data_IF_164446021775
#
_entry.id   IF_164446021775
#
_cell.length_a   1.000
_cell.length_b   1.000
_cell.length_c   1.000
_cell.angle_alpha   90.00
_cell.angle_beta   90.00
_cell.angle_gamma   90.00
#
_symmetry.space_group_name_H-M   'P 1'
#
loop_
_entity.id
_entity.type
_entity.pdbx_description
1 polymer ?
#
# COMPACT_ATOMS: atom_id res chain seq x y z
N UNK A 1 5.40 -9.42 15.59
CA UNK A 1 5.23 -11.40 15.96
C UNK A 1 5.42 -12.32 14.46
N UNK A 2 6.29 -13.30 14.66
CA UNK A 2 6.53 -14.17 13.62
C UNK A 2 5.68 -15.05 13.61
N UNK A 3 5.20 -14.80 12.52
CA UNK A 3 3.67 -15.74 12.38
C UNK A 3 4.01 -17.18 11.91
N UNK A 4 4.55 -18.06 12.20
CA UNK A 4 4.59 -19.35 12.18
C UNK A 4 3.58 -19.88 11.14
N UNK A 5 3.90 -20.63 10.11
CA UNK A 5 2.88 -21.07 9.59
C UNK A 5 3.50 -22.96 9.46
N UNK A 6 2.09 -23.69 9.45
CA UNK A 6 2.09 -25.42 9.55
C UNK A 6 2.21 -25.41 7.79
N UNK A 7 3.33 -25.93 7.53
CA UNK A 7 2.96 -26.62 6.40
C UNK A 7 2.49 -28.60 6.26
N UNK A 8 1.96 -28.91 5.89
CA UNK A 8 1.77 -30.41 5.99
C UNK A 8 2.96 -30.57 5.36
N UNK A 9 3.26 -32.32 6.25
CA UNK A 9 4.31 -32.98 5.23
C UNK A 9 4.44 -33.48 3.99
N UNK A 10 2.76 -33.75 3.75
CA UNK A 10 2.36 -34.34 2.16
C UNK A 10 2.73 -33.25 1.20
N UNK A 11 2.24 -32.36 1.28
CA UNK A 11 2.88 -31.65 0.30
C UNK A 11 4.11 -31.33 0.21
N UNK A 12 4.94 -31.04 1.11
CA UNK A 12 6.55 -31.11 1.17
C UNK A 12 6.99 -32.37 0.37
N UNK A 13 6.00 -33.54 0.84
CA UNK A 13 6.51 -34.98 0.18
C UNK A 13 6.69 -35.48 -1.46
N UNK A 14 4.98 -34.53 -1.66
CA UNK A 14 4.54 -34.61 -2.65
C UNK A 14 5.56 -33.54 -4.16
N UNK A 15 6.05 -32.41 -3.84
CA UNK A 15 6.74 -31.17 -4.28
C UNK A 15 5.79 -30.22 -4.36
N UNK A 16 4.06 -30.02 -4.05
CA UNK A 16 3.17 -29.52 -4.21
C UNK A 16 3.56 -28.46 -3.74
N UNK A 17 4.29 -27.14 -4.81
CA UNK A 17 4.78 -25.99 -4.62
C UNK A 17 3.42 -24.78 -4.51
N UNK A 18 2.40 -25.45 -4.94
CA UNK A 18 1.16 -24.15 -5.35
C UNK A 18 0.89 -24.47 -4.05
N UNK A 19 0.37 -25.39 -3.44
CA UNK A 19 -0.39 -25.82 -2.32
C UNK A 19 0.63 -25.35 -1.08
N UNK A 20 1.76 -25.11 -1.40
CA UNK A 20 2.50 -25.17 0.17
C UNK A 20 2.26 -23.04 -0.28
N UNK A 21 2.71 -22.11 -1.19
CA UNK A 21 2.11 -21.10 -1.60
C UNK A 21 0.91 -20.32 -1.26
N UNK A 22 -0.02 -21.00 -1.52
CA UNK A 22 -1.19 -20.69 -0.65
C UNK A 22 -2.03 -20.88 0.30
N UNK A 23 -0.70 -21.71 1.09
CA UNK A 23 -0.32 -21.35 2.75
C UNK A 23 0.28 -20.15 2.85
N UNK A 24 0.95 -19.66 2.60
CA UNK A 24 1.44 -18.39 2.82
C UNK A 24 0.58 -17.13 2.87
N UNK A 25 0.82 -16.58 4.48
CA UNK A 25 0.03 -15.37 4.55
C UNK A 25 0.31 -14.35 3.16
N UNK A 26 -1.04 -13.80 2.12
CA UNK A 26 -0.72 -13.12 1.24
C UNK A 26 -1.48 -11.87 1.12
N UNK A 27 -0.84 -10.86 1.47
CA UNK A 27 -1.10 -9.41 1.30
C UNK A 27 -2.39 -9.34 0.23
N UNK A 28 -3.29 -8.73 1.09
CA UNK A 28 -4.76 -8.56 0.09
C UNK A 28 -4.36 -7.14 -0.47
N UNK A 29 -4.23 -7.33 -1.73
CA UNK A 29 -4.11 -6.12 -2.46
C UNK A 29 -5.66 -5.04 -3.07
N UNK A 30 -6.58 -6.05 -2.58
CA UNK A 30 -8.08 -5.40 -3.04
C UNK A 30 -8.08 -3.75 -2.39
N UNK A 31 -8.74 -3.05 -3.52
CA UNK A 31 -8.59 -1.40 -2.69
C UNK A 31 -7.19 -0.82 -2.86
N UNK A 32 -6.29 -1.65 -2.76
CA UNK A 32 -4.63 -0.62 -3.09
C UNK A 32 -4.68 -0.18 -4.31
N UNK A 33 -4.21 1.56 -4.12
CA UNK A 33 -3.93 2.34 -5.35
C UNK A 33 -2.67 2.29 -5.85
N UNK A 34 -2.49 2.08 -7.25
CA UNK A 34 -0.91 1.97 -7.53
C UNK A 34 -1.21 2.84 -8.90
N UNK A 35 0.12 3.14 -9.16
CA UNK A 35 0.48 3.70 -10.48
C UNK A 35 1.17 2.70 -11.74
N UNK A 36 0.61 2.49 -13.34
CA UNK A 36 0.90 1.42 -14.05
C UNK A 36 1.64 2.82 -15.07
N UNK A 37 2.77 2.15 -15.71
CA UNK A 37 3.95 3.01 -16.52
C UNK A 37 2.87 4.01 -17.86
N UNK A 38 2.19 3.02 -18.00
CA UNK A 38 1.34 3.35 -19.12
C UNK A 38 -0.65 3.56 -19.49
N UNK A 39 -0.67 3.10 -18.25
CA UNK A 39 -2.21 2.97 -18.27
C UNK A 39 -2.62 4.41 -17.00
N UNK A 40 -1.79 5.06 -16.45
CA UNK A 40 -1.52 5.87 -15.31
C UNK A 40 -2.12 5.47 -13.47
N UNK A 41 -2.77 5.63 -13.64
CA UNK A 41 -3.24 5.91 -11.99
C UNK A 41 -4.12 4.73 -11.91
N UNK A 42 -4.39 4.01 -10.77
CA UNK A 42 -5.74 3.09 -10.44
C UNK A 42 -6.06 2.37 -9.36
N UNK A 43 -6.79 1.74 -9.17
CA UNK A 43 -7.03 0.53 -8.00
C UNK A 43 -7.00 -0.85 -8.54
N UNK A 44 -6.83 -1.61 -7.82
CA UNK A 44 -6.36 -2.82 -7.78
C UNK A 44 -8.04 -3.76 -7.14
N UNK A 45 -8.46 -4.20 -8.31
CA UNK A 45 -9.73 -5.18 -7.70
C UNK A 45 -9.29 -6.47 -7.34
N UNK A 46 -8.52 -7.13 -7.37
CA UNK A 46 -8.74 -8.48 -7.11
C UNK A 46 -7.75 -8.05 -5.92
N UNK A 47 -7.88 -9.41 -4.43
CA UNK A 47 -7.01 -9.56 -3.75
C UNK A 47 -5.67 -10.00 -3.86
N UNK A 48 -5.46 -11.06 -4.65
CA UNK A 48 -3.83 -11.42 -4.86
C UNK A 48 -4.13 -11.78 -6.23
N UNK A 49 -2.70 -11.72 -6.79
CA UNK A 49 -2.67 -11.67 -8.05
C UNK A 49 -2.86 -13.19 -8.53
N UNK A 50 -3.31 -13.81 -9.81
CA UNK A 50 -3.40 -15.33 -10.10
C UNK A 50 -1.34 -15.41 -10.53
N UNK A 51 -1.78 -16.74 -10.66
CA UNK A 51 -0.52 -17.79 -10.89
C UNK A 51 0.69 -17.11 -11.62
N UNK A 52 -0.02 -16.51 -12.68
CA UNK A 52 0.80 -15.44 -13.83
C UNK A 52 1.20 -14.30 -13.09
N UNK A 53 1.29 -14.07 -11.97
CA UNK A 53 1.14 -12.57 -11.29
C UNK A 53 0.57 -11.70 -11.95
N UNK A 54 -0.92 -11.97 -12.57
CA UNK A 54 -1.66 -10.84 -12.66
C UNK A 54 -2.43 -10.56 -11.64
N UNK A 55 -2.46 -9.25 -11.70
CA UNK A 55 -3.61 -8.28 -11.02
C UNK A 55 -4.86 -7.87 -12.04
N UNK A 56 -6.14 -7.59 -11.39
CA UNK A 56 -7.15 -6.82 -12.09
C UNK A 56 -6.99 -5.44 -11.25
N UNK A 57 -6.97 -4.26 -12.51
CA UNK A 57 -6.33 -3.16 -12.19
C UNK A 57 -7.82 -2.30 -12.89
N UNK A 58 -8.22 -0.97 -11.94
CA UNK A 58 -9.35 -0.08 -12.94
C UNK A 58 -8.85 1.08 -12.97
N UNK A 59 -8.38 1.90 -14.04
CA UNK A 59 -8.06 3.35 -14.38
C UNK A 59 -8.89 4.22 -14.89
N UNK A 60 -10.05 4.11 -14.02
CA UNK A 60 -11.10 5.31 -14.37
C UNK A 60 -12.04 4.83 -15.54
N UNK A 61 -11.44 4.06 -16.26
CA UNK A 61 -12.34 3.73 -17.64
C UNK A 61 -12.37 2.37 -17.81
N UNK A 62 -11.78 1.27 -17.52
CA UNK A 62 -11.99 0.47 -17.84
C UNK A 62 -11.14 -0.93 -16.81
N UNK A 63 -11.05 -1.96 -16.69
CA UNK A 63 -10.65 -2.94 -15.83
C UNK A 63 -9.83 -3.53 -16.85
N UNK A 64 -8.13 -3.81 -16.77
CA UNK A 64 -7.31 -4.50 -17.43
C UNK A 64 -6.78 -5.90 -16.49
N UNK A 65 -5.94 -6.87 -17.05
CA UNK A 65 -5.62 -7.77 -16.69
C UNK A 65 -3.82 -7.09 -16.55
N UNK A 66 -3.17 -6.85 -15.17
CA UNK A 66 -1.64 -5.98 -15.41
C UNK A 66 -0.74 -7.11 -14.15
N UNK A 67 0.42 -6.79 -14.90
CA UNK A 67 1.27 -7.88 -14.11
C UNK A 67 1.71 -6.76 -12.89
N UNK A 68 1.48 -7.66 -11.75
CA UNK A 68 1.45 -6.98 -10.40
C UNK A 68 3.23 -6.06 -10.04
N UNK A 69 3.78 -6.69 -10.74
CA UNK A 69 5.84 -6.16 -10.92
C UNK A 69 5.74 -4.68 -11.40
N UNK A 70 4.86 -4.88 -12.49
CA UNK A 70 4.44 -3.59 -13.44
C UNK A 70 3.91 -2.12 -12.52
N UNK A 71 3.42 -2.38 -11.37
CA UNK A 71 2.71 -1.68 -10.54
C UNK A 71 3.96 -0.72 -9.49
N UNK A 72 3.58 0.72 -9.71
CA UNK A 72 4.03 0.89 -8.24
C UNK A 72 2.96 1.02 -7.35
N UNK A 73 2.75 0.31 -6.43
CA UNK A 73 2.10 0.57 -5.08
C UNK A 73 2.30 1.93 -4.55
N UNK A 74 0.78 2.15 -3.99
CA UNK A 74 0.86 3.43 -2.94
C UNK A 74 1.35 2.88 -1.19
N UNK A 75 2.01 3.52 -1.22
CA UNK A 75 2.80 3.13 0.88
C UNK A 75 1.03 3.31 1.74
N UNK A 76 0.93 2.43 2.38
CA UNK A 76 0.07 1.83 3.28
C UNK A 76 0.51 2.36 4.64
N UNK A 77 1.79 3.22 4.80
CA UNK A 77 2.26 3.63 6.30
C UNK A 77 3.80 4.82 5.91
N UNK A 78 3.71 5.88 6.49
CA UNK A 78 4.57 6.80 6.75
C UNK A 78 5.75 6.44 8.21
N UNK A 79 6.44 6.42 8.02
CA UNK A 79 7.28 5.76 8.99
C UNK A 79 8.71 6.38 9.24
N UNK A 80 9.51 6.81 8.15
CA UNK A 80 10.53 7.39 8.62
C UNK A 80 10.39 9.66 8.01
N UNK A 81 11.56 10.06 8.32
CA UNK A 81 11.19 11.48 8.02
C UNK A 81 11.55 11.45 6.11
N UNK A 82 12.23 10.38 5.37
CA UNK A 82 11.97 10.88 3.99
C UNK A 82 10.88 10.49 3.70
N UNK A 83 10.18 9.53 4.42
CA UNK A 83 8.23 8.95 3.92
C UNK A 83 7.27 10.22 3.60
N UNK A 84 7.84 10.96 4.92
CA UNK A 84 6.85 12.57 4.72
C UNK A 84 7.50 13.26 3.95
N UNK A 85 8.68 13.30 4.16
CA UNK A 85 9.32 14.27 3.03
C UNK A 85 9.21 14.36 1.48
N UNK A 86 9.03 13.05 0.89
CA UNK A 86 8.86 12.38 -0.42
C UNK A 86 7.57 12.37 -0.46
N UNK A 87 6.77 12.40 0.66
CA UNK A 87 4.92 12.29 0.23
C UNK A 87 4.43 13.16 -0.59
N UNK A 88 4.05 12.64 -1.67
CA UNK A 88 3.46 14.20 -2.71
C UNK A 88 2.08 14.83 -1.48
N UNK A 89 2.11 16.11 -2.25
CA UNK A 89 1.32 17.29 -1.83
C UNK A 89 0.19 16.68 -1.43
N UNK A 90 -1.56 16.82 -0.84
CA UNK A 90 -2.40 16.53 -0.57
C UNK A 90 -2.42 14.72 -0.20
N UNK A 91 -1.91 14.13 0.45
CA UNK A 91 -1.77 13.12 1.00
C UNK A 91 -2.50 13.28 2.20
N UNK A 92 -2.95 13.13 2.95
CA UNK A 92 -3.70 12.92 4.01
C UNK A 92 -3.06 11.44 4.38
N UNK A 93 -2.77 11.57 6.47
CA UNK A 93 -2.92 10.82 6.91
C UNK A 93 -3.21 10.85 8.41
N UNK A 94 -3.12 9.27 9.32
CA UNK A 94 -3.80 9.41 10.26
C UNK A 94 -3.37 8.76 11.36
N UNK A 95 -2.89 8.72 12.88
CA UNK A 95 -2.58 7.77 13.65
C UNK A 95 -4.30 7.44 14.47
N UNK A 96 -4.01 6.38 14.21
CA UNK A 96 -5.11 5.58 14.66
C UNK A 96 -6.58 5.96 14.52
N UNK A 97 -6.60 6.73 13.82
CA UNK A 97 -8.22 7.66 13.92
C UNK A 97 -8.48 8.79 14.61
N UNK A 98 -7.62 9.18 15.33
CA UNK A 98 -7.52 10.30 16.18
C UNK A 98 -7.85 11.82 15.50
N UNK A 99 -6.51 11.57 15.12
CA UNK A 99 -5.84 13.00 14.37
C UNK A 99 -5.71 12.46 12.71
N UNK A 100 -5.88 13.50 11.95
CA UNK A 100 -5.36 13.51 10.51
C UNK A 100 -4.61 14.19 10.19
N UNK A 101 -3.33 14.00 9.40
CA UNK A 101 -2.68 15.46 8.79
C UNK A 101 -2.78 14.91 7.27
N UNK A 102 -2.93 16.59 6.80
CA UNK A 102 -2.78 16.39 5.68
C UNK A 102 -1.44 17.04 4.92
N UNK A 103 -0.61 16.61 3.69
CA UNK A 103 0.81 17.44 3.06
C UNK A 103 0.37 18.37 2.40
N UNK A 104 0.83 19.81 3.09
CA UNK A 104 0.05 21.14 2.18
C UNK A 104 1.53 21.05 0.96
N UNK A 105 3.01 21.07 1.60
CA UNK A 105 4.28 21.35 1.04
C UNK A 105 5.26 20.50 1.40
N UNK A 106 6.48 20.83 1.36
CA UNK A 106 7.63 19.45 1.54
C UNK A 106 7.48 19.75 2.85
N UNK A 107 7.39 20.16 3.63
CA UNK A 107 7.84 20.13 4.76
C UNK A 107 6.63 21.12 6.01
N UNK A 108 5.33 20.94 5.36
CA UNK A 108 4.29 20.75 5.85
C UNK A 108 3.13 20.19 6.27
N UNK A 109 2.75 19.74 7.38
CA UNK A 109 2.02 19.12 7.82
C UNK A 109 0.70 19.71 8.57
N UNK A 110 -0.38 19.73 8.18
CA UNK A 110 -1.49 20.68 8.51
C UNK A 110 -2.53 19.21 9.36
N UNK A 111 -2.86 19.31 10.66
CA UNK A 111 -4.28 19.29 11.31
C UNK A 111 -5.29 20.44 11.10
N UNK A 112 -6.35 19.98 11.53
CA UNK A 112 -7.78 21.30 11.92
C UNK A 112 -6.84 22.23 13.27
N UNK A 113 -5.96 21.43 14.10
CA UNK A 113 -5.59 22.34 14.84
C UNK A 113 -4.15 22.48 15.73
N UNK A 114 -3.15 22.19 14.33
CA UNK A 114 -1.82 21.55 14.50
C UNK A 114 -1.13 21.45 13.54
N UNK A 115 0.02 22.03 13.56
CA UNK A 115 0.95 22.58 12.29
C UNK A 115 2.60 21.80 12.61
N UNK A 116 3.08 20.55 11.90
CA UNK A 116 4.26 19.52 12.25
C UNK A 116 5.27 19.83 10.74
N UNK A 117 5.93 19.51 10.94
CA UNK A 117 7.40 19.59 10.37
C UNK A 117 7.55 17.88 9.63
N UNK A 118 7.87 17.58 8.69
CA UNK A 118 8.01 16.40 8.31
C UNK A 118 8.99 15.51 9.79
N UNK A 119 9.93 16.04 10.44
CA UNK A 119 10.88 15.88 11.44
C UNK A 119 9.96 15.31 12.65
N UNK A 120 8.78 16.50 12.66
CA UNK A 120 8.04 16.31 13.75
C UNK A 120 7.13 15.40 13.53
N UNK A 121 6.73 14.74 12.66
CA UNK A 121 5.82 13.90 12.05
C UNK A 121 6.27 12.12 12.18
N UNK A 122 7.45 11.97 11.94
CA UNK A 122 8.46 10.62 11.67
C UNK A 122 8.59 10.61 13.49
N UNK A 123 8.74 11.18 14.15
CA UNK A 123 9.00 10.94 15.40
C UNK A 123 7.38 10.68 16.63
N UNK A 124 6.08 11.42 15.62
CA UNK A 124 5.41 10.98 16.63
C UNK A 124 4.35 9.90 16.34
N UNK A 125 5.10 8.73 15.67
CA UNK A 125 4.52 7.43 15.41
C UNK A 125 4.32 7.21 14.01
N UNK A 126 3.99 5.84 13.25
CA UNK A 126 3.74 5.41 12.09
C UNK A 126 2.39 5.79 11.78
N UNK A 127 2.25 6.62 10.50
CA UNK A 127 0.99 7.37 10.37
C UNK A 127 0.32 6.36 9.18
N UNK A 128 -0.86 6.01 9.32
CA UNK A 128 -1.42 5.12 8.37
C UNK A 128 -1.90 6.08 7.30
N UNK A 129 -1.57 5.86 5.91
CA UNK A 129 -2.14 6.55 4.70
C UNK A 129 -3.61 6.18 4.46
N UNK A 130 -4.61 7.19 4.77
CA UNK A 130 -5.94 7.66 4.39
C UNK A 130 -5.87 7.52 2.50
N UNK A 131 -5.37 8.73 1.91
CA UNK A 131 -5.03 9.15 0.22
C UNK A 131 -3.30 9.27 0.22
N UNK A 132 -2.92 8.90 -0.90
CA UNK A 132 -1.86 9.51 -1.59
C UNK A 132 -2.17 10.43 -2.67
N UNK A 133 -1.48 11.70 -2.13
CA UNK A 133 -1.84 12.61 -2.84
C UNK A 133 -3.07 13.42 -3.16
N UNK A 134 -3.09 14.25 -4.09
CA UNK A 134 -4.50 14.66 -4.21
C UNK A 134 -5.79 13.49 -4.82
N UNK A 135 -5.11 12.32 -4.91
CA UNK A 135 -5.84 11.38 -5.33
C UNK A 135 -6.48 11.23 -6.68
N UNK A 136 -5.84 12.26 -7.71
CA UNK A 136 -5.98 12.16 -9.01
C UNK A 136 -4.38 10.82 -9.86
#
# INVERSE_FOLDING_TARGET
MTNTIEVPISLIKAGDLDAIRDLLPQENLFGRWAEHPTLGRGIIISAHPNRENFVKFVNGESWSGVILDDLTLDPVELVTLKDFEAAPEGTIISDTGVNAYQKLITDAWESRNDYLTAKEMAVSGPWKILRWGWGE
#
